data_IF_701997973090
#
_entry.id   IF_701997973090
#
_cell.length_a   1.000
_cell.length_b   1.000
_cell.length_c   1.000
_cell.angle_alpha   90.00
_cell.angle_beta   90.00
_cell.angle_gamma   90.00
#
_symmetry.space_group_name_H-M   'P 1'
#
loop_
_entity.id
_entity.type
_entity.pdbx_description
1 polymer ?
#
# COMPACT_ATOMS: atom_id res chain seq x y z
N UNK A 1 -11.37 37.13 2.69
CA UNK A 1 -11.64 35.60 3.28
C UNK A 1 -11.53 34.28 2.26
N UNK A 2 -10.28 33.74 2.93
CA UNK A 2 -9.59 32.85 2.37
C UNK A 2 -10.37 31.42 1.81
N UNK A 3 -10.93 30.89 1.00
CA UNK A 3 -11.79 29.84 0.18
C UNK A 3 -11.39 28.49 0.93
N UNK A 4 -12.07 28.09 1.72
CA UNK A 4 -11.29 27.17 2.72
C UNK A 4 -11.07 25.91 1.92
N UNK A 5 -9.99 25.12 1.30
CA UNK A 5 -9.64 23.90 0.19
C UNK A 5 -11.12 22.77 0.60
N UNK A 6 -11.74 22.96 -0.80
CA UNK A 6 -12.95 22.07 -0.85
C UNK A 6 -12.49 20.29 -0.21
N UNK A 7 -13.41 19.87 0.53
CA UNK A 7 -13.37 18.36 0.90
C UNK A 7 -12.51 17.65 0.17
N UNK A 8 -13.23 18.02 -1.58
CA UNK A 8 -13.22 16.76 -2.82
C UNK A 8 -11.59 17.38 -3.32
N UNK A 9 -11.12 18.20 -2.83
CA UNK A 9 -10.07 18.69 -3.68
C UNK A 9 -8.41 17.93 -2.21
N UNK A 10 -9.05 17.93 -1.56
CA UNK A 10 -8.22 17.51 -0.54
C UNK A 10 -7.86 16.12 -0.45
N UNK A 11 -9.20 15.87 -0.44
CA UNK A 11 -9.28 14.41 -1.06
C UNK A 11 -8.62 13.95 -2.41
N UNK A 12 -8.78 14.56 -3.32
CA UNK A 12 -8.12 13.94 -4.61
C UNK A 12 -6.51 14.10 -4.66
N UNK A 13 -6.08 14.68 -3.76
CA UNK A 13 -4.69 15.10 -3.11
C UNK A 13 -4.19 13.42 -2.15
N UNK A 14 -4.60 13.58 -1.27
CA UNK A 14 -4.32 12.22 -0.92
C UNK A 14 -4.54 11.03 -1.54
N UNK A 15 -5.66 10.83 -2.67
CA UNK A 15 -5.50 9.72 -3.21
C UNK A 15 -4.57 9.78 -4.64
N UNK A 16 -3.91 10.94 -4.67
CA UNK A 16 -2.72 10.90 -5.66
C UNK A 16 -1.42 10.61 -5.17
N UNK A 17 -1.51 10.75 -4.14
CA UNK A 17 -0.53 10.44 -2.90
C UNK A 17 0.05 9.22 -2.45
N UNK A 18 -1.28 8.55 -2.51
CA UNK A 18 -1.63 7.04 -2.11
C UNK A 18 -1.40 6.48 -3.13
N UNK A 19 -1.80 6.29 -4.24
CA UNK A 19 -0.90 5.88 -5.52
C UNK A 19 0.49 6.29 -5.93
N UNK A 20 0.75 6.86 -5.14
CA UNK A 20 2.18 7.37 -5.88
C UNK A 20 3.03 6.82 -4.33
N UNK A 21 2.71 6.68 -3.37
CA UNK A 21 3.21 5.74 -1.97
C UNK A 21 3.19 4.53 -2.67
N UNK A 22 2.02 3.59 -3.11
CA UNK A 22 2.09 2.45 -3.72
C UNK A 22 3.22 2.13 -4.78
N UNK A 23 3.18 2.65 -5.71
CA UNK A 23 3.91 2.66 -6.39
C UNK A 23 5.38 2.53 -6.01
N UNK A 24 5.91 3.48 -4.57
CA UNK A 24 7.37 3.71 -4.37
C UNK A 24 7.34 2.60 -3.19
N UNK A 25 6.49 1.94 -2.68
CA UNK A 25 6.37 0.82 -1.85
C UNK A 25 7.07 -0.53 -2.44
N UNK A 26 6.37 -0.69 -3.57
CA UNK A 26 6.73 -1.67 -4.83
C UNK A 26 8.06 -1.71 -4.82
N UNK A 27 8.32 -0.35 -5.48
CA UNK A 27 9.72 -0.48 -6.10
C UNK A 27 11.10 -0.54 -5.20
N UNK A 28 10.61 -0.11 -3.31
CA UNK A 28 11.35 -0.06 -2.50
C UNK A 28 11.35 -1.70 -2.06
N UNK A 29 10.27 -2.58 -2.01
CA UNK A 29 9.88 -3.99 -1.83
C UNK A 29 11.07 -4.77 -2.80
N UNK A 30 11.15 -4.46 -3.97
CA UNK A 30 12.42 -4.60 -5.23
C UNK A 30 13.70 -4.90 -4.12
N UNK A 31 14.19 -3.65 -3.95
CA UNK A 31 15.59 -3.80 -2.94
C UNK A 31 15.59 -5.13 -1.64
N UNK A 32 14.68 -5.06 -1.27
CA UNK A 32 14.61 -6.44 -0.21
C UNK A 32 14.67 -7.85 -0.92
N UNK A 33 14.42 -7.96 -2.27
CA UNK A 33 14.50 -9.20 -2.87
C UNK A 33 16.01 -9.20 -3.47
N UNK A 34 16.30 -8.14 -4.13
CA UNK A 34 17.79 -8.09 -4.49
C UNK A 34 18.64 -7.41 -3.73
N UNK A 35 18.73 -7.63 -2.09
CA UNK A 35 19.44 -6.99 -1.08
C UNK A 35 21.24 -7.49 -1.28
N UNK A 36 21.90 -6.16 -1.31
CA UNK A 36 22.89 -6.44 -1.53
C UNK A 36 24.07 -6.27 -0.47
N UNK A 37 25.04 -6.41 -0.07
CA UNK A 37 25.89 -6.12 0.86
C UNK A 37 25.90 -4.53 1.73
N UNK A 38 26.03 -3.51 0.38
CA UNK A 38 25.54 -2.52 0.82
C UNK A 38 24.23 -1.49 0.46
N UNK A 39 23.80 -0.43 1.18
CA UNK A 39 22.87 0.88 0.71
C UNK A 39 23.21 1.03 -0.69
N UNK A 40 22.65 0.55 -1.34
CA UNK A 40 22.70 1.86 -3.01
C UNK A 40 22.46 2.82 -2.27
N UNK A 41 22.84 4.00 -3.41
CA UNK A 41 22.31 5.31 -3.24
C UNK A 41 21.33 5.75 -3.51
N UNK A 42 20.68 4.53 -4.73
CA UNK A 42 18.60 4.96 -4.77
C UNK A 42 17.57 4.26 -3.64
N UNK A 43 18.40 3.23 -3.11
CA UNK A 43 17.54 3.08 -2.07
C UNK A 43 17.93 3.85 -0.91
N UNK A 44 18.63 4.76 -0.88
CA UNK A 44 18.80 5.89 0.44
C UNK A 44 17.52 6.33 0.25
N UNK A 45 17.93 7.24 -1.05
CA UNK A 45 16.82 8.28 -1.92
C UNK A 45 14.93 7.91 -2.09
N UNK A 46 14.92 6.45 -1.96
CA UNK A 46 13.78 6.24 -2.16
C UNK A 46 12.85 5.90 -0.57
N UNK A 47 14.14 5.35 -0.21
CA UNK A 47 13.10 5.39 1.53
C UNK A 47 12.98 6.58 2.38
N UNK A 48 14.10 7.90 1.77
CA UNK A 48 13.73 8.85 2.84
C UNK A 48 12.51 9.78 1.39
N UNK A 49 12.52 9.74 0.46
CA UNK A 49 11.34 10.13 -0.59
C UNK A 49 10.01 8.86 0.03
N UNK A 50 10.13 7.80 0.34
CA UNK A 50 8.87 7.63 0.91
C UNK A 50 8.57 7.90 2.47
N UNK A 51 9.25 8.07 3.41
CA UNK A 51 9.13 8.72 4.70
C UNK A 51 8.39 9.90 4.18
N UNK A 52 8.84 11.05 3.48
CA UNK A 52 8.42 12.18 3.56
C UNK A 52 7.14 12.43 2.38
N UNK A 53 6.91 11.75 1.88
CA UNK A 53 5.71 10.77 1.20
C UNK A 53 4.78 10.85 2.02
N UNK A 54 4.82 9.79 3.56
CA UNK A 54 4.29 9.33 4.13
C UNK A 54 4.15 10.11 5.02
N UNK A 55 5.01 11.17 5.72
CA UNK A 55 4.21 12.41 5.94
C UNK A 55 3.96 13.72 5.56
N UNK A 56 3.82 13.79 4.35
CA UNK A 56 2.71 15.02 3.67
C UNK A 56 1.19 14.27 3.82
N UNK A 57 1.31 12.89 3.45
CA UNK A 57 0.08 11.84 3.35
C UNK A 57 -0.69 12.64 4.64
N UNK A 58 0.29 12.37 5.85
CA UNK A 58 -0.50 12.61 7.05
C UNK A 58 -1.29 13.87 7.33
N UNK A 59 -0.19 14.58 6.97
CA UNK A 59 -0.60 16.10 7.34
C UNK A 59 -2.17 16.71 6.46
N UNK A 60 -2.20 15.69 5.10
CA UNK A 60 -3.19 16.14 4.54
C UNK A 60 -4.52 15.27 4.81
N UNK A 61 -3.94 14.35 5.91
CA UNK A 61 -5.76 13.41 6.44
C UNK A 61 -5.69 14.20 7.56
N UNK A 62 -4.45 14.81 8.06
CA UNK A 62 -5.03 15.57 9.61
C UNK A 62 -6.21 16.85 8.86
N UNK A 63 -5.45 17.81 7.36
CA UNK A 63 -6.27 18.78 6.68
C UNK A 63 -8.00 18.28 6.75
N UNK A 64 -7.92 17.25 6.30
CA UNK A 64 -9.01 16.27 6.35
C UNK A 64 -9.84 16.26 6.92
N UNK A 65 -8.89 15.99 8.43
CA UNK A 65 -9.57 15.60 10.15
C UNK A 65 -10.04 17.12 10.59
N UNK A 66 -9.44 18.16 10.28
CA UNK A 66 -10.04 19.11 11.12
C UNK A 66 -11.13 19.54 9.93
N UNK A 67 -11.31 19.61 9.15
CA UNK A 67 -12.16 20.31 7.66
C UNK A 67 -13.72 19.45 8.68
N UNK A 68 -13.26 18.00 8.66
CA UNK A 68 -14.62 16.92 9.76
C UNK A 68 -15.48 17.56 10.51
N UNK A 69 -14.19 18.11 11.37
CA UNK A 69 -14.64 18.26 12.97
C UNK A 69 -15.06 19.80 12.59
N UNK A 70 -14.66 20.73 11.84
CA UNK A 70 -15.09 22.29 12.09
C UNK A 70 -16.86 22.49 11.03
N UNK A 71 -16.88 20.97 10.88
CA UNK A 71 -18.35 21.11 10.01
C UNK A 71 -19.65 19.87 10.72
N UNK A 72 -20.14 20.03 11.58
CA UNK A 72 -20.99 19.39 12.69
C UNK A 72 -22.13 18.77 11.40
N UNK A 73 -22.52 18.91 10.60
CA UNK A 73 -23.12 18.61 9.27
C UNK A 73 -22.67 17.88 8.42
N UNK A 74 -21.40 16.88 8.76
CA UNK A 74 -20.93 16.11 7.56
C UNK A 74 -21.37 14.41 7.65
N UNK A 75 -21.52 14.05 6.31
CA UNK A 75 -22.35 13.31 6.14
C UNK A 75 -21.47 11.35 6.61
N UNK A 76 -21.85 10.95 7.34
CA UNK A 76 -21.54 9.97 7.91
C UNK A 76 -20.64 8.79 6.60
N UNK A 77 -21.13 9.12 5.24
CA UNK A 77 -19.86 8.47 4.48
C UNK A 77 -18.81 9.05 4.13
N UNK A 78 -18.82 10.66 4.54
CA UNK A 78 -17.34 11.31 4.17
C UNK A 78 -16.43 10.86 5.75
N UNK A 79 -17.37 10.72 6.60
CA UNK A 79 -16.37 10.16 8.38
C UNK A 79 -15.79 8.62 7.98
N UNK A 80 -16.52 8.53 7.08
CA UNK A 80 -16.07 6.68 6.89
C UNK A 80 -15.12 6.65 5.66
N UNK A 81 -15.25 7.64 5.01
CA UNK A 81 -14.05 7.79 3.69
C UNK A 81 -12.36 8.08 4.31
N UNK A 82 -12.81 9.16 5.39
CA UNK A 82 -11.60 9.56 6.03
C UNK A 82 -11.13 8.38 6.72
N UNK A 83 -11.93 8.04 7.85
CA UNK A 83 -11.61 6.26 8.40
C UNK A 83 -10.40 5.63 7.90
N UNK A 84 -11.18 5.46 6.37
CA UNK A 84 -10.36 4.38 5.55
C UNK A 84 -9.26 5.03 4.88
N UNK A 85 -9.14 6.41 4.90
CA UNK A 85 -7.65 7.12 4.64
C UNK A 85 -6.36 6.99 5.98
N UNK A 86 -7.03 7.02 7.16
CA UNK A 86 -5.85 6.42 8.01
C UNK A 86 -5.72 5.65 8.29
N UNK A 87 -6.50 4.30 8.17
CA UNK A 87 -6.09 3.04 8.32
C UNK A 87 -5.27 2.77 6.98
N UNK A 88 -5.68 3.25 5.93
CA UNK A 88 -4.46 2.68 4.72
C UNK A 88 -3.31 3.31 5.08
N UNK A 89 -3.07 4.92 5.86
CA UNK A 89 -1.87 5.43 6.04
C UNK A 89 -1.75 4.28 6.69
N UNK A 90 -1.95 3.99 7.95
CA UNK A 90 -1.26 2.90 9.02
C UNK A 90 -1.16 2.20 8.59
N UNK A 91 -1.43 0.90 7.51
CA UNK A 91 -0.85 0.15 6.58
C UNK A 91 0.38 0.73 5.90
N UNK A 92 0.62 1.60 5.48
CA UNK A 92 1.48 2.00 4.45
C UNK A 92 3.04 2.15 5.12
N UNK A 93 2.23 2.63 6.24
CA UNK A 93 4.05 2.66 7.36
C UNK A 93 4.09 1.69 7.83
N UNK A 94 3.32 0.46 8.32
CA UNK A 94 3.47 -0.89 8.92
C UNK A 94 4.96 -1.75 8.13
N UNK A 95 3.70 -1.20 6.00
CA UNK A 95 4.58 -2.05 5.47
C UNK A 95 6.18 -1.62 5.10
N UNK A 96 5.87 -0.12 5.09
CA UNK A 96 7.51 0.33 5.01
C UNK A 96 8.20 0.40 6.11
N UNK A 97 8.28 -0.19 7.06
CA UNK A 97 8.82 -0.31 8.66
C UNK A 97 9.32 -1.84 8.61
N UNK A 98 8.16 -3.09 8.09
CA UNK A 98 8.61 -4.20 7.97
C UNK A 98 9.75 -4.76 6.43
N UNK A 99 9.63 -4.19 5.31
CA UNK A 99 10.57 -3.74 4.58
C UNK A 99 11.82 -3.76 4.49
N UNK A 100 11.75 -2.04 5.42
CA UNK A 100 13.28 -1.60 6.26
C UNK A 100 14.06 -2.85 6.90
N UNK A 101 12.84 -3.45 8.09
CA UNK A 101 13.71 -4.51 8.90
C UNK A 101 14.24 -5.45 7.95
N UNK A 102 12.82 -6.48 7.11
CA UNK A 102 14.00 -7.23 6.37
C UNK A 102 14.76 -6.99 5.33
N UNK A 103 15.21 -5.72 4.77
CA UNK A 103 16.44 -5.39 3.91
C UNK A 103 17.39 -5.20 5.53
N UNK A 104 17.02 -4.92 6.19
CA UNK A 104 18.60 -4.84 7.22
C UNK A 104 18.85 -6.06 7.91
N UNK A 105 17.56 -6.86 8.18
CA UNK A 105 17.99 -8.23 8.71
C UNK A 105 18.60 -9.18 7.92
N UNK A 106 18.74 -9.08 6.34
CA UNK A 106 19.04 -9.70 5.45
C UNK A 106 20.43 -8.99 4.95
N UNK A 107 20.84 -8.10 5.18
CA UNK A 107 22.37 -7.30 5.21
C UNK A 107 23.04 -7.93 6.56
N UNK A 108 22.65 -7.85 7.69
CA UNK A 108 22.97 -8.03 8.86
C UNK A 108 23.73 -9.98 8.38
N UNK A 109 23.01 -10.39 8.13
CA UNK A 109 22.68 -12.03 7.51
C UNK A 109 24.09 -11.60 6.55
N UNK A 110 23.83 -11.18 5.50
CA UNK A 110 25.34 -11.16 4.45
C UNK A 110 26.79 -10.84 5.23
N UNK A 111 26.58 -9.67 6.09
CA UNK A 111 28.14 -9.64 6.87
C UNK A 111 27.92 -10.48 7.52
N UNK A 112 27.49 -11.41 8.37
CA UNK A 112 27.82 -12.69 9.59
C UNK A 112 28.15 -13.34 8.36
N UNK A 113 27.84 -13.89 6.95
CA UNK A 113 27.99 -14.74 6.18
C UNK A 113 30.10 -14.52 5.99
N UNK A 114 29.79 -13.21 5.31
CA UNK A 114 31.09 -12.56 5.11
C UNK A 114 31.99 -13.02 6.12
N UNK A 115 32.00 -12.42 7.05
CA UNK A 115 32.55 -12.40 8.71
C UNK A 115 33.13 -13.93 8.66
N UNK A 116 31.89 -14.98 8.78
CA UNK A 116 32.65 -16.29 9.14
C UNK A 116 32.92 -17.35 7.83
N UNK A 117 32.84 -16.33 6.79
CA UNK A 117 33.88 -16.81 5.48
C UNK A 117 35.49 -16.74 5.94
N UNK A 118 35.21 -15.64 6.05
CA UNK A 118 36.83 -14.60 6.17
C UNK A 118 37.67 -15.43 7.93
N UNK A 119 36.95 -15.58 8.67
CA UNK A 119 37.26 -16.70 10.02
C UNK A 119 37.94 -18.06 8.90
N UNK A 120 36.52 -18.52 8.46
CA UNK A 120 37.34 -20.28 8.10
C UNK A 120 38.47 -19.74 6.77
N UNK A 121 38.41 -18.95 6.22
CA UNK A 121 39.69 -19.02 5.44
C UNK A 121 41.00 -18.88 6.11
N UNK A 122 40.77 -17.68 7.31
CA UNK A 122 42.23 -17.57 8.11
C UNK A 122 42.35 -19.01 8.72
N UNK A 123 41.77 -19.54 9.16
CA UNK A 123 41.23 -20.79 10.31
C UNK A 123 42.34 -21.67 9.34
N UNK A 124 41.57 -21.77 8.02
CA UNK A 124 42.49 -22.75 7.09
C UNK A 124 43.82 -22.50 6.82
N UNK A 125 44.63 -20.97 6.63
CA UNK A 125 45.61 -20.65 6.58
C UNK A 125 46.59 -20.48 7.80
N UNK A 126 46.24 -20.61 9.05
CA UNK A 126 46.91 -20.51 10.28
C UNK A 126 47.06 -21.93 10.68
N UNK A 127 46.77 -22.95 10.26
CA UNK A 127 46.89 -24.05 10.50
C UNK A 127 47.78 -25.03 9.77
N UNK A 128 49.54 -25.33 10.31
CA UNK A 128 49.65 -26.19 9.75
C UNK A 128 49.82 -27.59 8.86
N UNK A 129 49.09 -27.82 7.51
CA UNK A 129 48.76 -29.21 7.47
C UNK A 129 50.03 -30.00 7.68
N UNK A 130 48.92 -30.93 8.40
CA UNK A 130 49.36 -32.00 8.08
C UNK A 130 49.43 -33.42 6.83
N UNK A 131 50.22 -33.48 5.96
CA UNK A 131 49.86 -33.87 4.87
C UNK A 131 49.62 -35.27 5.27
N UNK A 132 47.90 -35.78 4.60
CA UNK A 132 47.33 -36.54 5.17
C UNK A 132 46.32 -36.95 4.37
N UNK A 133 45.07 -35.70 4.68
CA UNK A 133 43.63 -35.98 4.58
C UNK A 133 43.01 -35.58 3.38
N UNK A 134 43.38 -36.12 2.16
CA UNK A 134 42.75 -36.26 1.31
C UNK A 134 40.57 -36.51 1.68
N UNK A 135 40.42 -37.12 2.16
CA UNK A 135 39.23 -37.58 2.81
C UNK A 135 38.73 -36.58 3.69
N UNK A 136 39.22 -36.06 4.46
CA UNK A 136 39.26 -35.09 5.66
C UNK A 136 38.84 -33.73 4.77
N UNK A 137 39.40 -33.48 3.93
CA UNK A 137 39.46 -32.16 2.80
C UNK A 137 38.06 -32.63 1.79
N UNK A 138 37.95 -33.73 1.57
CA UNK A 138 36.40 -34.35 1.03
C UNK A 138 35.02 -34.34 1.93
N UNK A 139 35.16 -34.96 3.15
CA UNK A 139 34.34 -34.50 4.12
C UNK A 139 33.82 -33.46 4.45
N UNK A 140 34.88 -32.74 4.59
CA UNK A 140 34.42 -30.98 4.89
C UNK A 140 33.47 -30.17 3.93
N UNK A 141 34.31 -30.75 2.72
CA UNK A 141 33.75 -29.86 1.03
C UNK A 141 32.27 -30.58 1.40
N UNK A 142 32.10 -31.88 1.71
CA UNK A 142 30.57 -32.15 1.41
C UNK A 142 29.59 -32.05 2.66
N UNK A 143 29.95 -31.57 3.79
CA UNK A 143 29.88 -30.75 5.02
C UNK A 143 29.21 -29.14 4.51
N UNK A 144 30.39 -28.66 3.53
CA UNK A 144 29.66 -27.35 3.19
C UNK A 144 28.65 -27.26 2.23
N UNK A 145 28.98 -28.26 1.44
CA UNK A 145 27.57 -28.52 -0.21
C UNK A 145 26.44 -28.64 0.95
N UNK A 146 26.69 -29.55 1.88
CA UNK A 146 25.28 -30.07 2.35
C UNK A 146 24.82 -28.85 3.06
N UNK A 147 25.33 -27.74 3.73
CA UNK A 147 24.93 -26.67 4.28
C UNK A 147 25.02 -25.66 3.41
N UNK A 148 25.42 -25.34 2.34
CA UNK A 148 24.89 -24.72 1.02
C UNK A 148 23.85 -24.89 0.61
N UNK A 149 23.19 -26.46 0.27
CA UNK A 149 21.99 -26.93 0.07
C UNK A 149 20.76 -26.71 1.03
N UNK A 150 21.34 -27.02 2.43
CA UNK A 150 20.06 -26.53 3.06
C UNK A 150 19.37 -25.10 3.28
N UNK A 151 20.51 -24.52 2.83
CA UNK A 151 20.29 -22.59 2.65
C UNK A 151 19.64 -22.28 1.16
N UNK A 152 19.72 -23.11 0.32
CA UNK A 152 19.19 -22.39 -0.79
C UNK A 152 17.88 -23.18 -0.43
N UNK A 153 17.34 -24.35 0.15
CA UNK A 153 16.22 -24.88 -0.23
C UNK A 153 15.43 -24.14 0.89
N UNK A 154 16.01 -23.65 1.80
CA UNK A 154 15.22 -22.20 3.04
C UNK A 154 15.11 -20.89 2.49
N UNK A 155 15.68 -20.83 1.61
CA UNK A 155 15.43 -19.57 0.61
C UNK A 155 14.60 -20.13 -0.40
N UNK A 156 14.41 -20.54 -1.19
CA UNK A 156 13.37 -20.98 -1.53
C UNK A 156 11.82 -21.28 -1.08
N UNK A 157 12.02 -22.09 0.11
CA UNK A 157 10.92 -22.27 0.80
C UNK A 157 10.13 -20.41 1.02
N UNK A 158 11.23 -19.64 1.80
CA UNK A 158 10.85 -18.65 2.53
C UNK A 158 10.50 -17.26 1.30
N UNK A 159 11.18 -17.71 -0.20
CA UNK A 159 10.67 -16.67 -1.61
C UNK A 159 9.16 -17.33 -1.83
N UNK A 160 8.55 -18.72 -1.41
CA UNK A 160 7.19 -19.21 -2.08
C UNK A 160 6.66 -18.61 -0.67
N UNK A 161 6.86 -18.78 0.93
CA UNK A 161 6.07 -18.29 1.38
C UNK A 161 5.54 -16.69 1.54
N UNK A 162 6.82 -16.08 0.97
CA UNK A 162 6.19 -14.22 1.23
C UNK A 162 5.20 -13.98 -0.38
N UNK A 163 5.87 -14.86 -1.47
CA UNK A 163 4.55 -14.63 -2.67
C UNK A 163 3.34 -14.76 -2.19
N UNK A 164 3.27 -16.36 -1.17
CA UNK A 164 1.81 -16.70 -0.48
C UNK A 164 1.30 -15.14 0.35
N UNK A 165 2.29 -14.74 1.35
CA UNK A 165 1.66 -13.90 1.66
C UNK A 165 1.17 -12.53 0.77
N UNK A 166 1.85 -12.04 -0.34
CA UNK A 166 1.71 -11.37 -1.23
C UNK A 166 0.37 -11.67 -1.63
N UNK A 167 -0.01 -12.75 -2.36
CA UNK A 167 -1.12 -13.42 -3.02
C UNK A 167 -2.45 -13.89 -2.70
N UNK A 168 -2.40 -13.72 -0.74
CA UNK A 168 -2.83 -13.88 -0.21
C UNK A 168 -3.56 -12.49 0.59
N UNK A 169 -2.60 -11.46 0.18
CA UNK A 169 -3.24 -10.37 0.48
C UNK A 169 -3.98 -9.47 -0.26
N UNK A 170 -3.18 -10.06 -1.51
CA UNK A 170 -3.95 -9.35 -2.70
C UNK A 170 -5.52 -9.99 -2.95
N UNK A 171 -5.97 -11.28 -2.38
CA UNK A 171 -7.14 -11.63 -2.39
C UNK A 171 -8.02 -11.44 -1.11
N UNK A 172 -7.35 -10.62 0.08
CA UNK A 172 -7.84 -10.21 1.30
C UNK A 172 -8.56 -8.88 0.89
N UNK A 173 -8.16 -8.15 -0.21
CA UNK A 173 -8.80 -6.64 -0.20
C UNK A 173 -9.42 -7.48 -1.67
N UNK A 174 -9.11 -8.15 -2.37
CA UNK A 174 -10.64 -8.37 -3.60
C UNK A 174 -11.83 -8.95 -2.34
N UNK A 175 -11.22 -9.65 -1.61
CA UNK A 175 -12.35 -10.53 -0.80
C UNK A 175 -13.43 -9.03 0.40
N UNK A 176 -12.86 -7.93 0.26
CA UNK A 176 -13.25 -6.95 1.23
C UNK A 176 -14.14 -6.13 0.21
N UNK A 177 -13.41 -5.91 -1.19
CA UNK A 177 -14.40 -5.39 -2.51
C UNK A 177 -15.45 -6.23 -2.86
N UNK A 178 -15.25 -7.63 -2.36
CA UNK A 178 -16.85 -8.46 -2.94
C UNK A 178 -17.83 -8.43 -1.60
N UNK A 179 -17.33 -7.98 -0.40
CA UNK A 179 -18.16 -7.89 0.73
C UNK A 179 -19.06 -6.32 0.50
N UNK A 180 -18.50 -5.31 0.30
CA UNK A 180 -19.22 -4.31 -0.10
C UNK A 180 -20.12 -4.28 -1.36
N UNK A 181 -19.81 -5.59 -2.27
CA UNK A 181 -20.53 -5.83 -3.37
C UNK A 181 -21.91 -6.94 -2.84
N UNK A 182 -21.21 -7.70 -1.31
CA UNK A 182 -22.42 -8.70 -1.54
C UNK A 182 -23.56 -7.77 -0.60
N UNK A 183 -22.72 -6.93 0.56
CA UNK A 183 -23.83 -6.14 1.25
C UNK A 183 -24.71 -5.09 0.27
N UNK A 184 -24.30 -4.75 -0.78
CA UNK A 184 -24.87 -3.96 -2.07
C UNK A 184 -26.44 -5.09 -2.57
N UNK A 185 -26.21 -6.13 -1.82
CA UNK A 185 -27.20 -7.21 -2.66
C UNK A 185 -27.89 -7.62 -1.23
N UNK A 186 -27.29 -7.36 -0.29
CA UNK A 186 -28.23 -7.36 1.32
C UNK A 186 -29.48 -6.83 1.37
N UNK A 187 -29.23 -5.26 0.49
CA UNK A 187 -30.35 -4.14 1.02
C UNK A 187 -30.84 -3.94 -0.18
N UNK A 188 -32.06 -4.91 -0.93
CA UNK A 188 -32.89 -4.78 -1.94
C UNK A 188 -33.78 -4.03 -1.51
N UNK A 189 -33.25 -2.32 -1.48
CA UNK A 189 -34.51 -1.54 -1.40
C UNK A 189 -33.28 0.30 -1.68
N UNK A 190 -32.13 0.37 -1.90
CA UNK A 190 -31.02 1.60 -1.94
C UNK A 190 -32.21 1.78 -3.73
N UNK A 191 -32.06 0.96 -4.57
CA UNK A 191 -32.33 1.56 -5.72
C UNK A 191 -34.02 2.23 -6.22
N UNK A 192 -35.04 1.83 -5.15
CA UNK A 192 -36.13 2.71 -5.09
C UNK A 192 -36.11 4.10 -4.02
N UNK A 193 -34.86 4.40 -3.20
CA UNK A 193 -34.59 5.55 -2.87
C UNK A 193 -34.00 6.46 -3.67
N UNK A 194 -32.96 5.98 -4.67
CA UNK A 194 -32.13 6.88 -5.25
C UNK A 194 -33.33 7.11 -7.03
N UNK A 195 -34.36 5.90 -7.21
CA UNK A 195 -35.65 6.41 -8.14
C UNK A 195 -36.29 7.56 -7.84
N UNK A 196 -36.61 7.49 -6.33
CA UNK A 196 -37.78 8.04 -5.32
C UNK A 196 -37.15 9.91 -5.82
N UNK A 197 -35.50 10.16 -5.27
CA UNK A 197 -34.75 10.92 -5.28
C UNK A 197 -34.70 11.79 -6.82
N UNK A 198 -34.53 10.77 -8.03
CA UNK A 198 -34.60 11.77 -9.13
C UNK A 198 -35.40 11.82 -9.46
N UNK A 199 -36.42 11.66 -9.61
CA UNK A 199 -38.67 11.52 -9.26
C UNK A 199 -38.69 13.00 -8.97
N UNK A 200 -38.36 13.37 -7.68
CA UNK A 200 -38.42 15.36 -7.30
C UNK A 200 -37.79 15.72 -8.09
N UNK A 201 -36.67 15.90 -8.56
CA UNK A 201 -35.99 16.72 -9.42
C UNK A 201 -36.70 17.08 -11.10
N UNK A 202 -37.15 16.01 -11.62
CA UNK A 202 -37.88 15.65 -12.66
C UNK A 202 -39.19 16.69 -12.58
N UNK A 203 -39.78 16.43 -11.09
CA UNK A 203 -41.22 17.21 -11.08
C UNK A 203 -41.02 18.64 -11.18
N UNK A 204 -40.10 18.96 -10.72
CA UNK A 204 -39.52 20.53 -10.26
C UNK A 204 -39.24 20.95 -12.11
N UNK A 205 -38.74 20.20 -12.81
CA UNK A 205 -38.65 20.80 -13.84
C UNK A 205 -39.31 20.85 -14.84
N UNK A 206 -40.64 19.65 -14.79
CA UNK A 206 -41.68 19.53 -15.52
C UNK A 206 -42.81 20.99 -15.24
N UNK A 207 -43.05 20.68 -14.37
CA UNK A 207 -43.79 22.59 -13.83
C UNK A 207 -43.45 23.24 -13.96
N UNK A 208 -41.85 23.94 -13.73
CA UNK A 208 -41.25 24.77 -14.45
C UNK A 208 -41.60 24.83 -16.00
N UNK A 209 -41.18 23.92 -16.65
CA UNK A 209 -41.15 23.91 -18.55
C UNK A 209 -42.74 24.66 -18.75
N UNK A 210 -44.14 23.54 -17.82
CA UNK A 210 -45.37 23.60 -17.99
C UNK A 210 -45.94 25.46 -17.86
N UNK A 211 -45.42 25.29 -17.26
CA UNK A 211 -45.70 27.08 -16.57
C UNK A 211 -45.07 28.03 -17.70
N UNK A 212 -44.12 28.03 -18.28
CA UNK A 212 -43.20 28.76 -19.23
C UNK A 212 -43.71 28.50 -20.31
N UNK A 213 -44.17 27.11 -21.00
CA UNK A 213 -45.15 27.00 -21.63
C UNK A 213 -46.48 27.84 -22.30
N UNK A 214 -47.05 27.35 -21.38
CA UNK A 214 -48.17 28.05 -21.26
C UNK A 214 -48.33 29.82 -20.95
N UNK A 215 -47.30 30.27 -20.40
CA UNK A 215 -47.15 31.82 -20.24
C UNK A 215 -46.69 32.17 -21.90
N UNK A 216 -45.89 31.54 -22.47
CA UNK A 216 -45.72 31.72 -24.01
C UNK A 216 -47.01 31.45 -24.78
N UNK A 217 -48.10 30.60 -24.32
CA UNK A 217 -49.15 30.90 -25.55
C UNK A 217 -50.15 31.72 -25.04
N UNK A 218 -50.42 31.89 -24.07
CA UNK A 218 -51.46 33.00 -23.45
C UNK A 218 -51.11 34.31 -24.18
N UNK A 219 -49.66 34.90 -24.09
CA UNK A 219 -48.68 36.11 -25.19
C UNK A 219 -49.50 35.99 -26.23
N UNK A 220 -49.14 34.95 -26.75
CA UNK A 220 -49.32 34.46 -28.36
C UNK A 220 -50.97 34.18 -28.68
N UNK A 221 -51.37 34.28 -27.72
CA UNK A 221 -52.92 34.59 -28.21
C UNK A 221 -53.96 35.29 -27.56
N UNK A 222 -53.27 36.31 -27.03
CA UNK A 222 -53.76 37.88 -26.69
C UNK A 222 -53.69 38.98 -27.28
N UNK A 223 -52.23 38.68 -28.06
CA UNK A 223 -51.55 39.36 -29.20
C UNK A 223 -52.12 39.06 -30.64
#
# INVERSE_FOLDING_TARGET
MSSQPSFVTIRGKAISLEKQTESLLSKYSTFAQTTSSEQTGQEKKIDKQLEGILGQRQDVIDSLTQICDSNPAISASKLSQLQRHKEILQDHWKSFRNIRSSIQQERNRLNLLFSVKNDIANSTTDAPAPIGDADEYIQNETRRIDQSNNVVDRLISQAWETRSQFHSQSNVLNTANNKVLQTLQRIPGVNQLIMKINTRRKKNAFVLATITTLCILFLFFTW
#
